data_IF_959868962230
#
_entry.id   IF_959868962230
#
_cell.length_a   1.000
_cell.length_b   1.000
_cell.length_c   1.000
_cell.angle_alpha   90.00
_cell.angle_beta   90.00
_cell.angle_gamma   90.00
#
_symmetry.space_group_name_H-M   'P 1'
#
loop_
_entity.id
_entity.type
_entity.pdbx_description
1 polymer ?
#
# COMPACT_ATOMS: atom_id res chain seq x y z
N UNK A 1 2.39 13.41 -5.65
CA UNK A 1 1.49 13.74 -4.89
C UNK A 1 2.06 15.01 -3.52
N UNK A 2 2.35 14.36 -2.65
CA UNK A 2 3.16 15.34 -1.80
C UNK A 2 3.64 16.70 -2.23
N UNK A 3 4.57 16.87 -3.11
CA UNK A 3 4.72 18.09 -3.63
C UNK A 3 3.46 18.59 -4.06
N UNK A 4 2.60 18.15 -5.28
CA UNK A 4 1.50 18.84 -5.25
C UNK A 4 0.23 19.24 -4.08
N UNK A 5 0.82 18.92 -2.67
CA UNK A 5 -0.60 18.91 -1.55
C UNK A 5 0.62 20.46 -1.23
N UNK A 6 1.56 20.37 -1.32
CA UNK A 6 2.38 21.64 -0.90
C UNK A 6 2.23 23.27 -2.13
N UNK A 7 1.94 22.87 -3.24
CA UNK A 7 1.80 23.45 -4.34
C UNK A 7 0.09 24.47 -4.23
N UNK A 8 -0.50 23.12 -3.73
CA UNK A 8 -2.46 23.38 -4.14
C UNK A 8 -2.23 23.99 -2.57
N UNK A 9 -1.63 23.91 -1.31
CA UNK A 9 -1.64 25.00 -0.53
C UNK A 9 -1.40 26.27 -0.34
N UNK A 10 -0.72 26.91 -1.76
CA UNK A 10 -0.09 28.28 -1.68
C UNK A 10 1.30 28.67 -0.89
N UNK A 11 2.02 27.54 -0.95
CA UNK A 11 2.84 27.43 -0.10
C UNK A 11 4.40 28.26 -0.99
N UNK A 12 5.16 29.14 -0.60
CA UNK A 12 6.05 29.37 -1.45
C UNK A 12 7.19 28.75 -1.76
N UNK A 13 6.96 29.04 -3.17
CA UNK A 13 8.20 27.98 -4.03
C UNK A 13 9.51 28.97 -4.03
N UNK A 14 10.42 28.56 -4.34
CA UNK A 14 11.94 29.85 -4.43
C UNK A 14 11.86 29.86 -6.12
N UNK A 15 12.34 30.18 -7.09
CA UNK A 15 11.99 30.51 -8.50
C UNK A 15 12.67 29.09 -9.39
N UNK A 16 13.44 28.94 -8.91
CA UNK A 16 14.00 27.23 -9.23
C UNK A 16 12.73 26.30 -9.11
N UNK A 17 12.46 26.38 -8.20
CA UNK A 17 10.97 25.27 -7.68
C UNK A 17 9.95 25.36 -8.40
N UNK A 18 9.33 26.53 -8.65
CA UNK A 18 8.61 26.90 -9.94
C UNK A 18 8.17 27.09 -11.06
N UNK A 19 9.98 26.89 -11.52
CA UNK A 19 10.50 26.87 -13.09
C UNK A 19 10.27 25.42 -13.19
N UNK A 20 10.45 24.06 -12.26
CA UNK A 20 10.88 23.08 -12.25
C UNK A 20 9.30 22.29 -12.17
N UNK A 21 8.11 22.94 -11.74
CA UNK A 21 6.77 22.56 -11.32
C UNK A 21 6.10 23.20 -12.48
N UNK A 22 6.27 24.31 -13.09
CA UNK A 22 5.60 25.12 -14.55
C UNK A 22 5.58 24.09 -15.56
N UNK A 23 7.00 24.13 -15.80
CA UNK A 23 7.25 23.08 -16.49
C UNK A 23 6.12 22.13 -16.98
N UNK A 24 5.43 21.71 -16.29
CA UNK A 24 4.20 20.61 -16.43
C UNK A 24 2.83 21.18 -16.08
N UNK A 25 2.53 22.11 -15.51
CA UNK A 25 1.68 22.58 -15.16
C UNK A 25 1.48 23.93 -14.46
N UNK A 26 0.67 25.21 -14.59
CA UNK A 26 0.73 26.24 -13.65
C UNK A 26 0.16 25.85 -11.99
N UNK A 27 0.53 26.44 -11.36
CA UNK A 27 -0.04 26.42 -10.10
C UNK A 27 -1.77 25.76 -9.72
N UNK A 28 -2.28 26.53 -10.45
CA UNK A 28 -3.87 26.80 -10.31
C UNK A 28 -4.21 25.53 -11.10
N UNK A 29 -3.79 24.99 -12.13
CA UNK A 29 -4.62 23.89 -12.81
C UNK A 29 -3.86 22.51 -11.57
N UNK A 30 -2.51 22.60 -11.23
CA UNK A 30 -2.07 21.34 -10.14
C UNK A 30 -3.07 21.58 -8.51
N UNK A 31 -3.50 22.88 -8.52
CA UNK A 31 -4.42 23.41 -6.94
C UNK A 31 -5.71 22.30 -7.65
N UNK A 32 -6.04 22.95 -8.35
CA UNK A 32 -7.57 22.47 -9.14
C UNK A 32 -7.81 20.81 -9.38
N UNK A 33 -6.59 19.90 -9.89
CA UNK A 33 -6.48 18.94 -9.77
C UNK A 33 -5.99 18.25 -8.39
N UNK A 34 -5.09 18.68 -7.55
CA UNK A 34 -5.23 17.83 -6.26
C UNK A 34 -6.54 17.91 -5.77
N UNK A 35 -7.42 19.28 -5.91
CA UNK A 35 -8.63 19.22 -4.80
C UNK A 35 -9.76 18.39 -5.26
N UNK A 36 -9.98 17.60 -6.61
CA UNK A 36 -10.64 17.11 -7.33
C UNK A 36 -10.56 15.49 -6.86
N UNK A 37 -9.42 15.29 -6.49
CA UNK A 37 -8.80 14.07 -6.17
C UNK A 37 -7.21 14.08 -5.12
N UNK A 38 -8.05 14.13 -3.44
CA UNK A 38 -6.72 14.01 -3.03
C UNK A 38 -6.08 13.09 -2.49
N UNK A 39 -6.37 12.01 -2.89
CA UNK A 39 -6.18 10.60 -2.49
C UNK A 39 -5.60 9.71 -3.55
N UNK A 40 -5.84 9.84 -4.85
CA UNK A 40 -5.74 9.43 -6.04
C UNK A 40 -4.04 10.42 -6.91
N UNK A 41 -3.75 9.92 -7.73
CA UNK A 41 -2.36 10.17 -8.34
C UNK A 41 -2.64 10.61 -9.52
N UNK A 42 -3.58 9.93 -9.83
CA UNK A 42 -3.72 9.87 -11.24
C UNK A 42 -3.85 11.36 -12.41
N UNK A 43 -5.07 12.12 -11.52
CA UNK A 43 -5.12 13.35 -12.03
C UNK A 43 -3.76 14.36 -12.30
N UNK A 44 -3.06 14.32 -11.10
CA UNK A 44 -2.03 14.51 -11.39
C UNK A 44 -0.94 14.36 -12.13
N UNK A 45 -0.97 12.45 -12.39
CA UNK A 45 0.15 12.15 -13.44
C UNK A 45 -0.51 12.60 -14.72
N UNK A 46 -1.56 12.55 -15.31
CA UNK A 46 -2.32 13.00 -16.54
C UNK A 46 -2.03 14.27 -17.17
N UNK A 47 -1.80 15.02 -15.91
CA UNK A 47 -1.37 16.52 -16.23
C UNK A 47 -0.27 16.86 -16.50
N UNK A 48 0.97 16.02 -16.12
CA UNK A 48 2.29 15.78 -16.41
C UNK A 48 2.62 15.15 -18.01
N UNK A 49 1.72 14.23 -18.19
CA UNK A 49 1.20 14.14 -19.57
C UNK A 49 0.89 14.60 -20.39
N UNK A 50 -0.33 15.44 -20.21
CA UNK A 50 -1.00 16.39 -21.15
C UNK A 50 -0.05 17.33 -21.83
N UNK A 51 0.73 18.14 -20.98
CA UNK A 51 1.26 19.59 -21.17
C UNK A 51 2.50 19.38 -22.08
N UNK A 52 3.10 18.20 -21.72
CA UNK A 52 4.76 17.92 -22.42
C UNK A 52 5.20 16.68 -22.56
N UNK A 53 3.84 16.07 -23.35
CA UNK A 53 3.73 14.21 -23.16
C UNK A 53 5.18 13.59 -24.20
N UNK A 54 6.17 14.20 -24.80
CA UNK A 54 7.16 14.37 -25.83
C UNK A 54 8.48 14.55 -25.32
N UNK A 55 8.73 15.70 -24.46
CA UNK A 55 9.52 16.23 -23.63
C UNK A 55 9.92 15.97 -22.51
N UNK A 56 8.62 15.53 -21.66
CA UNK A 56 8.60 15.22 -20.20
C UNK A 56 9.71 14.19 -19.50
N UNK A 57 9.76 12.91 -20.45
CA UNK A 57 10.81 12.00 -20.18
C UNK A 57 12.61 12.60 -20.22
N UNK A 58 12.50 13.08 -21.18
CA UNK A 58 14.44 14.01 -21.27
C UNK A 58 14.07 14.69 -20.61
N UNK A 59 13.46 15.49 -20.37
CA UNK A 59 13.29 16.23 -18.91
C UNK A 59 13.52 16.00 -17.37
N UNK A 60 12.73 15.29 -17.34
CA UNK A 60 12.87 14.37 -15.84
C UNK A 60 14.54 13.80 -15.99
N UNK A 61 14.89 12.98 -16.89
CA UNK A 61 16.26 12.97 -16.94
C UNK A 61 17.82 13.23 -16.85
N UNK A 62 17.22 14.78 -17.37
CA UNK A 62 18.48 15.91 -17.57
C UNK A 62 18.15 16.74 -16.34
N UNK A 63 17.15 16.46 -15.73
CA UNK A 63 17.19 17.45 -14.34
C UNK A 63 16.96 16.65 -12.72
N UNK A 64 17.36 15.44 -13.17
CA UNK A 64 16.83 14.49 -11.78
C UNK A 64 17.07 14.94 -10.76
N UNK A 65 18.41 15.34 -10.62
CA UNK A 65 18.65 15.55 -9.03
C UNK A 65 18.67 17.17 -8.57
N UNK A 66 17.97 17.81 -9.44
CA UNK A 66 17.10 19.23 -9.56
C UNK A 66 15.41 18.68 -9.01
N UNK A 67 14.72 17.42 -9.93
CA UNK A 67 13.46 17.24 -8.69
C UNK A 67 13.49 16.40 -7.63
N UNK A 68 14.73 15.72 -7.30
CA UNK A 68 15.31 14.96 -6.12
C UNK A 68 15.31 15.97 -4.87
N UNK A 69 16.20 16.90 -5.43
CA UNK A 69 16.54 18.03 -4.76
C UNK A 69 15.15 19.11 -4.08
N UNK A 70 13.88 19.54 -5.41
CA UNK A 70 12.93 19.76 -5.04
C UNK A 70 12.14 18.95 -3.77
N UNK A 71 11.91 17.62 -4.09
CA UNK A 71 11.25 16.80 -3.74
C UNK A 71 11.48 17.08 -2.01
N UNK A 72 13.10 16.51 -1.51
CA UNK A 72 13.55 16.76 -0.57
C UNK A 72 13.41 18.28 -0.09
N UNK A 73 13.44 19.14 -0.12
CA UNK A 73 13.82 20.70 0.30
C UNK A 73 11.75 20.90 0.51
N UNK A 74 10.93 20.83 -0.39
CA UNK A 74 9.57 20.77 0.29
C UNK A 74 9.33 20.27 1.12
N UNK A 75 9.95 18.55 1.84
CA UNK A 75 9.54 17.94 2.56
C UNK A 75 9.87 18.50 3.72
N UNK A 76 11.56 18.91 3.50
CA UNK A 76 11.87 19.77 4.94
C UNK A 76 11.14 20.58 5.25
N UNK A 77 10.75 21.70 4.11
CA UNK A 77 10.22 23.00 4.58
C UNK A 77 8.66 22.66 5.11
N UNK A 78 8.09 21.55 4.55
CA UNK A 78 6.40 21.00 4.78
C UNK A 78 6.49 19.54 5.37
N UNK A 79 6.96 19.49 6.52
CA UNK A 79 7.38 17.81 6.71
C UNK A 79 5.56 17.21 7.08
N UNK A 80 4.76 18.00 7.88
CA UNK A 80 3.47 18.11 7.88
C UNK A 80 2.65 17.86 6.80
N UNK A 81 2.73 18.27 5.56
CA UNK A 81 1.81 17.95 4.93
C UNK A 81 2.38 17.14 3.86
N UNK A 82 3.72 16.58 3.70
CA UNK A 82 4.21 15.46 3.31
C UNK A 82 3.74 14.18 3.91
N UNK A 83 3.93 14.17 5.28
CA UNK A 83 3.44 13.03 6.15
C UNK A 83 1.77 13.08 5.91
N UNK A 84 1.11 14.24 6.20
CA UNK A 84 -0.39 14.28 6.01
C UNK A 84 -0.68 13.12 4.53
N UNK A 85 -0.27 13.86 3.17
CA UNK A 85 -0.10 13.27 2.08
C UNK A 85 0.22 11.84 2.35
N UNK A 86 1.08 11.17 2.46
CA UNK A 86 1.35 10.04 2.60
C UNK A 86 0.79 9.14 3.31
N UNK A 87 0.11 9.63 4.29
CA UNK A 87 -0.94 8.97 5.11
C UNK A 87 -2.37 8.77 4.48
N UNK A 88 -2.75 9.59 3.62
CA UNK A 88 -3.58 9.63 3.05
C UNK A 88 -4.08 8.79 2.22
N UNK A 89 -2.88 8.51 1.07
CA UNK A 89 -2.19 7.95 0.25
C UNK A 89 -1.98 6.70 0.78
N UNK A 90 -1.63 6.19 1.89
CA UNK A 90 -1.17 4.74 2.51
C UNK A 90 -2.49 3.99 3.33
N UNK A 91 -3.17 4.64 4.04
CA UNK A 91 -4.11 4.27 4.86
C UNK A 91 -5.22 3.41 4.21
N UNK A 92 -5.11 3.22 2.95
CA UNK A 92 -6.04 1.92 2.54
C UNK A 92 -5.04 0.75 3.20
N UNK A 93 -4.20 1.17 3.03
CA UNK A 93 -3.26 -0.33 3.39
C UNK A 93 -3.68 -0.79 4.98
N UNK A 94 -3.40 0.28 5.90
CA UNK A 94 -3.67 0.15 7.50
C UNK A 94 -4.78 0.67 8.09
N UNK A 95 -5.94 1.14 8.05
CA UNK A 95 -6.88 1.87 8.15
C UNK A 95 -8.18 1.76 8.17
N UNK A 96 -9.04 1.03 8.33
CA UNK A 96 -10.54 0.12 8.26
C UNK A 96 -11.04 1.18 7.91
N UNK A 97 -12.08 0.91 6.62
CA UNK A 97 -13.06 1.43 6.19
C UNK A 97 -12.90 2.33 4.90
N UNK A 98 -11.14 1.64 4.25
CA UNK A 98 -10.70 1.78 3.15
C UNK A 98 -11.31 0.43 2.26
N UNK A 99 -11.93 0.37 1.55
CA UNK A 99 -12.40 -0.83 0.36
C UNK A 99 -11.35 -1.02 -0.72
N UNK A 100 -11.04 -1.97 -0.93
CA UNK A 100 -10.37 -1.97 -2.62
C UNK A 100 -10.89 -1.40 -3.59
N UNK A 101 -10.72 -0.78 -4.85
CA UNK A 101 -10.49 0.00 -6.00
C UNK A 101 -11.14 -1.38 -7.02
N UNK A 102 -10.47 -2.01 -6.76
CA UNK A 102 -10.49 -3.84 -8.05
C UNK A 102 -11.83 -4.51 -7.62
N UNK A 103 -12.43 -4.49 -6.29
CA UNK A 103 -13.38 -4.94 -6.15
C UNK A 103 -14.94 -4.22 -6.26
N UNK A 104 -14.37 -2.85 -6.19
CA UNK A 104 -15.90 -2.26 -5.80
C UNK A 104 -15.88 -0.81 -6.94
N UNK A 105 -14.93 -0.23 -7.43
CA UNK A 105 -14.86 1.20 -8.56
C UNK A 105 -14.34 0.53 -9.75
N UNK A 106 -13.45 0.03 -10.23
CA UNK A 106 -12.91 -0.76 -11.38
C UNK A 106 -13.70 -1.91 -11.94
N UNK A 107 -14.21 -1.91 -12.33
CA UNK A 107 -14.91 -3.03 -12.95
C UNK A 107 -13.73 -3.91 -13.23
N UNK A 108 -14.48 -5.42 -13.42
CA UNK A 108 -13.45 -6.62 -14.06
C UNK A 108 -12.62 -6.16 -15.03
N UNK A 109 -12.64 -5.05 -15.68
CA UNK A 109 -12.19 -4.29 -16.65
C UNK A 109 -10.64 -4.67 -16.89
N UNK A 110 -10.05 -5.17 -17.92
CA UNK A 110 -9.44 -5.81 -18.44
C UNK A 110 -8.96 -4.89 -19.15
N UNK A 111 -7.76 -3.60 -18.92
CA UNK A 111 -6.94 -2.98 -19.49
C UNK A 111 -6.15 -3.09 -20.52
N UNK A 112 -6.35 -4.17 -21.40
CA UNK A 112 -5.41 -4.51 -22.49
C UNK A 112 -5.52 -3.71 -23.34
N UNK A 113 -4.50 -2.88 -23.03
CA UNK A 113 -4.39 -1.95 -23.93
C UNK A 113 -4.78 -0.42 -23.67
N UNK A 114 -4.65 0.82 -23.59
CA UNK A 114 -5.04 2.39 -24.00
C UNK A 114 -6.25 2.24 -24.60
N UNK A 115 -6.18 1.38 -25.88
CA UNK A 115 -6.93 1.39 -27.12
C UNK A 115 -7.86 0.71 -27.09
N UNK A 116 -8.13 -0.48 -26.85
CA UNK A 116 -9.40 -1.94 -27.09
C UNK A 116 -10.67 -1.02 -25.81
N UNK A 117 -11.52 -1.57 -26.01
CA UNK A 117 -13.35 -1.47 -25.89
C UNK A 117 -12.83 -2.79 -24.30
N UNK A 118 -13.60 -1.91 -23.56
CA UNK A 118 -13.87 -2.61 -21.92
C UNK A 118 -14.07 -3.81 -22.45
N UNK A 119 -13.15 -5.13 -22.47
CA UNK A 119 -13.65 -6.52 -21.93
C UNK A 119 -13.97 -6.73 -20.96
N UNK A 120 -15.19 -7.33 -20.74
CA UNK A 120 -15.13 -7.93 -19.41
C UNK A 120 -14.83 -9.54 -19.47
N UNK A 121 -13.86 -10.15 -19.30
CA UNK A 121 -13.51 -11.39 -19.06
C UNK A 121 -15.24 -12.21 -19.05
N UNK A 122 -15.75 -12.10 -17.98
CA UNK A 122 -16.91 -12.87 -17.93
C UNK A 122 -18.30 -12.27 -18.83
N UNK A 123 -18.15 -11.25 -19.37
CA UNK A 123 -19.53 -10.32 -20.07
C UNK A 123 -20.14 -9.29 -19.05
N UNK A 124 -20.92 -8.40 -19.05
CA UNK A 124 -21.09 -7.28 -18.55
C UNK A 124 -22.61 -8.14 -17.30
N UNK A 125 -23.23 -8.56 -17.48
CA UNK A 125 -24.28 -9.77 -17.27
C UNK A 125 -23.71 -10.37 -15.75
N UNK A 126 -22.55 -11.06 -16.29
CA UNK A 126 -22.02 -12.02 -15.24
C UNK A 126 -21.29 -10.76 -13.95
N UNK A 127 -20.51 -10.31 -14.55
CA UNK A 127 -19.68 -8.63 -13.83
C UNK A 127 -20.73 -8.55 -13.37
N UNK A 128 -22.00 -7.71 -13.29
CA UNK A 128 -22.89 -7.11 -12.62
C UNK A 128 -23.56 -8.01 -11.65
N UNK A 129 -23.93 -9.39 -11.74
CA UNK A 129 -24.12 -10.00 -10.72
C UNK A 129 -22.81 -10.01 -9.70
N UNK A 130 -22.12 -10.67 -10.12
CA UNK A 130 -20.79 -10.60 -9.21
C UNK A 130 -20.48 -9.00 -8.07
N UNK A 131 -20.64 -7.95 -8.68
CA UNK A 131 -20.38 -6.94 -7.92
C UNK A 131 -22.02 -6.72 -7.38
N UNK A 132 -23.00 -7.45 -7.58
CA UNK A 132 -23.83 -7.16 -6.82
C UNK A 132 -24.01 -7.99 -5.57
N UNK A 133 -23.33 -9.19 -5.66
CA UNK A 133 -22.84 -10.42 -4.52
C UNK A 133 -22.06 -9.34 -3.49
N UNK A 134 -21.10 -9.11 -4.35
CA UNK A 134 -19.93 -8.38 -3.18
C UNK A 134 -20.40 -7.22 -2.63
N UNK A 135 -21.36 -6.32 -3.20
CA UNK A 135 -22.00 -5.03 -2.43
C UNK A 135 -22.79 -5.77 -1.02
N UNK A 136 -23.93 -6.94 -1.54
CA UNK A 136 -24.43 -7.72 -0.49
C UNK A 136 -23.17 -8.00 0.74
N UNK A 137 -22.24 -8.60 0.29
CA UNK A 137 -21.31 -9.27 0.83
C UNK A 137 -20.62 -8.13 2.25
N UNK A 138 -20.20 -7.06 1.39
CA UNK A 138 -19.71 -5.90 1.96
C UNK A 138 -21.14 -5.27 3.42
N UNK A 139 -22.37 -5.67 3.33
CA UNK A 139 -23.31 -5.43 4.18
C UNK A 139 -23.09 -5.79 5.18
N UNK A 140 -22.83 -7.23 5.28
CA UNK A 140 -22.71 -7.76 6.71
C UNK A 140 -21.30 -7.85 7.62
N UNK A 141 -21.66 -7.33 8.46
CA UNK A 141 -20.29 -6.39 9.15
C UNK A 141 -19.10 -7.55 9.00
N UNK A 142 -19.25 -8.60 9.78
CA UNK A 142 -18.69 -9.81 9.61
C UNK A 142 -17.54 -9.91 8.49
N UNK A 143 -18.52 -10.59 7.44
CA UNK A 143 -17.57 -10.49 5.63
C UNK A 143 -17.06 -9.45 4.93
N UNK A 144 -17.59 -8.18 5.39
CA UNK A 144 -17.39 -7.09 4.58
C UNK A 144 -15.84 -6.81 5.31
N UNK A 145 -15.17 -6.86 6.52
CA UNK A 145 -13.86 -6.85 6.71
C UNK A 145 -12.88 -8.05 6.21
N UNK A 146 -13.29 -8.80 5.80
CA UNK A 146 -12.53 -9.91 4.93
C UNK A 146 -11.99 -8.80 4.03
N UNK A 147 -13.13 -8.19 3.17
CA UNK A 147 -12.53 -7.51 2.18
C UNK A 147 -11.83 -5.79 2.32
N UNK A 148 -11.69 -6.12 3.73
CA UNK A 148 -10.74 -4.31 3.72
C UNK A 148 -9.16 -5.28 3.99
N UNK A 149 -8.23 -4.29 3.30
CA UNK A 149 -6.75 -4.69 3.49
C UNK A 149 -6.19 -4.23 5.21
N UNK A 150 -6.65 -3.96 5.58
CA UNK A 150 -6.00 -3.47 7.03
C UNK A 150 -6.00 -4.52 7.84
N UNK A 151 -7.28 -5.37 7.69
CA UNK A 151 -7.28 -6.53 8.52
C UNK A 151 -6.10 -7.49 7.80
N UNK A 152 -5.35 -7.72 6.83
CA UNK A 152 -4.47 -8.78 6.37
C UNK A 152 -3.11 -8.48 7.09
N UNK A 153 -2.83 -6.93 7.19
CA UNK A 153 -1.76 -5.99 7.76
C UNK A 153 -1.36 -6.56 8.71
N UNK A 154 -3.04 -5.80 9.76
CA UNK A 154 -2.91 -5.90 10.75
C UNK A 154 -2.90 -7.55 11.66
N UNK A 155 -3.53 -8.47 10.89
CA UNK A 155 -2.91 -10.24 10.89
C UNK A 155 -1.65 -10.25 11.19
N UNK A 156 -0.99 -10.51 9.75
CA UNK A 156 0.31 -10.33 9.91
C UNK A 156 1.44 -9.96 10.57
N UNK A 157 0.87 -8.47 10.81
CA UNK A 157 2.07 -7.76 12.25
C UNK A 157 1.80 -7.96 13.66
N UNK A 158 0.16 -8.56 13.83
CA UNK A 158 0.01 -9.40 15.06
C UNK A 158 0.95 -10.48 15.39
N UNK A 159 0.88 -11.59 14.07
CA UNK A 159 1.73 -12.58 14.09
C UNK A 159 2.80 -12.33 14.15
N UNK A 160 3.69 -11.26 13.48
CA UNK A 160 4.86 -11.43 13.86
C UNK A 160 5.11 -10.70 15.45
N UNK A 161 4.68 -9.88 15.19
CA UNK A 161 4.77 -9.39 17.23
C UNK A 161 4.48 -10.63 18.13
N UNK A 162 3.72 -11.95 18.27
CA UNK A 162 3.29 -13.01 18.77
C UNK A 162 4.59 -13.89 18.65
N UNK A 163 5.77 -14.13 17.42
CA UNK A 163 6.75 -14.41 17.43
C UNK A 163 7.79 -13.76 17.93
N UNK A 164 7.75 -12.52 17.93
CA UNK A 164 9.07 -11.42 18.64
C UNK A 164 8.60 -11.93 20.24
N UNK A 165 7.72 -11.60 20.81
CA UNK A 165 7.38 -11.79 22.04
C UNK A 165 7.53 -13.40 22.36
N UNK A 166 7.67 -14.22 21.60
CA UNK A 166 8.41 -15.97 21.86
C UNK A 166 9.53 -15.79 21.81
N UNK A 167 10.36 -15.11 21.42
CA UNK A 167 11.75 -15.39 21.12
C UNK A 167 12.75 -15.50 22.84
N UNK A 168 12.82 -17.30 22.84
CA UNK A 168 13.25 -17.45 24.19
C UNK A 168 14.30 -18.15 23.76
N UNK A 169 15.07 -18.59 22.45
CA UNK A 169 16.00 -19.65 21.97
C UNK A 169 16.06 -19.17 20.15
N UNK A 170 17.55 -18.97 20.08
CA UNK A 170 17.77 -19.07 18.73
C UNK A 170 17.28 -19.70 17.72
N UNK A 171 16.59 -20.68 17.83
CA UNK A 171 15.51 -21.35 17.03
C UNK A 171 14.45 -20.55 16.71
N UNK A 172 13.91 -20.01 17.09
CA UNK A 172 12.71 -18.99 16.88
C UNK A 172 13.38 -17.94 15.88
N UNK A 173 14.84 -17.18 16.17
CA UNK A 173 15.10 -15.81 15.17
C UNK A 173 14.96 -16.57 13.15
N UNK A 174 15.12 -18.08 12.85
CA UNK A 174 15.24 -18.94 11.47
C UNK A 174 13.01 -18.62 10.87
N UNK A 175 12.80 -18.57 11.97
CA UNK A 175 10.60 -18.48 11.47
C UNK A 175 10.61 -17.02 11.37
N UNK A 176 11.36 -15.88 11.38
CA UNK A 176 11.35 -14.60 11.50
C UNK A 176 11.73 -14.36 9.76
N UNK A 177 12.10 -15.03 9.23
CA UNK A 177 12.89 -15.15 7.49
C UNK A 177 11.58 -15.25 6.82
N UNK A 178 10.27 -15.91 6.81
CA UNK A 178 9.41 -16.28 6.66
C UNK A 178 8.35 -14.65 6.49
N UNK A 179 8.79 -13.88 7.14
CA UNK A 179 8.22 -12.40 7.41
C UNK A 179 8.98 -11.34 6.66
N UNK A 180 10.70 -11.77 6.28
CA UNK A 180 11.05 -10.76 5.84
C UNK A 180 10.56 -10.49 3.86
N UNK A 181 10.14 -11.01 3.22
CA UNK A 181 9.97 -10.64 1.82
C UNK A 181 8.59 -9.88 2.15
N UNK A 182 8.10 -10.50 3.30
CA UNK A 182 6.77 -9.42 3.51
C UNK A 182 6.62 -8.04 3.90
N UNK A 183 7.58 -8.01 4.82
CA UNK A 183 8.12 -6.70 5.31
C UNK A 183 9.10 -5.59 3.87
N UNK A 184 10.03 -6.47 3.32
CA UNK A 184 9.88 -5.78 2.43
C UNK A 184 8.89 -5.51 1.42
N UNK A 185 7.65 -6.32 0.66
CA UNK A 185 6.80 -5.10 -0.27
C UNK A 185 6.34 -4.55 0.78
N UNK A 186 6.06 -4.81 2.03
CA UNK A 186 5.48 -2.95 2.52
C UNK A 186 5.73 -1.90 2.80
N UNK A 187 7.09 -2.27 2.64
CA UNK A 187 8.61 -1.16 2.91
C UNK A 187 8.38 -0.66 1.63
N UNK A 188 8.41 -1.43 0.61
CA UNK A 188 8.53 -1.18 -1.17
C UNK A 188 7.33 -0.63 -1.10
N UNK A 189 5.88 -0.67 -0.72
CA UNK A 189 4.73 -0.22 -1.21
C UNK A 189 4.90 1.29 -0.43
N UNK A 190 4.78 1.53 0.67
CA UNK A 190 4.93 2.61 1.77
C UNK A 190 5.97 4.04 1.04
N UNK A 191 6.76 3.17 0.36
CA UNK A 191 7.56 4.50 -0.46
C UNK A 191 7.81 4.68 -1.64
N UNK A 192 8.04 3.44 -2.31
CA UNK A 192 7.44 3.55 -4.20
C UNK A 192 6.14 3.47 -4.88
N UNK A 193 5.32 3.07 -3.89
CA UNK A 193 3.50 3.34 -4.54
C UNK A 193 2.68 3.90 -3.88
N UNK A 194 2.57 5.04 -3.20
CA UNK A 194 1.51 5.07 -2.30
C UNK A 194 -0.14 5.33 -2.83
N UNK A 195 -0.73 4.23 -3.34
CA UNK A 195 -2.05 4.64 -4.40
C UNK A 195 -2.86 3.98 -3.26
N UNK A 196 -3.91 4.58 -3.09
CA UNK A 196 -5.13 4.19 -2.10
C UNK A 196 -5.83 3.57 -2.98
N UNK A 197 -5.99 2.39 -2.06
CA UNK A 197 -7.08 1.50 -2.25
C UNK A 197 -6.93 0.14 -3.32
N UNK A 198 -5.50 0.38 -4.66
CA UNK A 198 -5.19 -0.77 -5.43
C UNK A 198 -4.77 -1.74 -4.36
N UNK A 199 -5.09 -3.28 -4.47
CA UNK A 199 -4.99 -4.15 -3.97
C UNK A 199 -3.84 -5.06 -4.68
N UNK A 200 -3.61 -5.29 -5.66
CA UNK A 200 -2.62 -5.60 -7.00
C UNK A 200 -1.30 -6.04 -5.94
N UNK A 201 -1.05 -4.23 -5.04
CA UNK A 201 0.25 -4.36 -4.11
C UNK A 201 0.51 -5.33 -2.68
N UNK A 202 -0.89 -5.57 -2.09
CA UNK A 202 -1.20 -6.45 -1.15
C UNK A 202 -1.69 -7.76 -1.37
N UNK A 203 -2.14 -8.23 -2.92
CA UNK A 203 -2.06 -9.66 -3.19
C UNK A 203 -1.15 -10.98 -2.41
N UNK A 204 0.34 -10.56 -2.99
CA UNK A 204 1.32 -11.65 -1.82
C UNK A 204 0.45 -11.56 -0.58
N UNK A 205 0.41 -10.69 0.03
CA UNK A 205 -0.39 -10.27 1.64
C UNK A 205 -1.25 -11.37 1.82
N UNK A 206 -2.37 -11.43 0.64
CA UNK A 206 -3.56 -11.88 1.24
C UNK A 206 -3.39 -13.54 0.67
N UNK A 207 -2.42 -13.38 -0.19
CA UNK A 207 -2.46 -14.92 -0.46
C UNK A 207 -1.55 -16.43 0.67
N UNK A 208 -0.41 -14.92 1.30
CA UNK A 208 0.18 -16.10 2.13
C UNK A 208 -0.09 -15.93 3.71
N UNK A 209 -1.28 -14.61 3.86
CA UNK A 209 -1.34 -14.70 5.30
C UNK A 209 -1.62 -16.23 5.92
N UNK A 210 -2.44 -16.53 5.67
CA UNK A 210 -3.12 -18.10 6.73
C UNK A 210 -1.78 -18.63 7.00
N UNK A 211 -0.94 -18.89 5.94
CA UNK A 211 0.16 -19.40 6.56
C UNK A 211 1.24 -19.22 7.34
N UNK A 212 1.13 -17.21 7.06
CA UNK A 212 2.04 -16.64 8.15
C UNK A 212 1.71 -16.40 9.65
N UNK A 213 0.30 -16.35 10.11
CA UNK A 213 -0.36 -16.29 10.72
C UNK A 213 -0.66 -17.72 11.46
N UNK A 214 -0.45 -19.11 10.77
CA UNK A 214 -0.29 -20.34 11.50
C UNK A 214 1.28 -20.24 12.44
N UNK A 215 2.34 -20.17 12.17
CA UNK A 215 3.67 -19.79 12.27
C UNK A 215 3.73 -19.97 13.83
N UNK A 216 3.28 -19.00 14.69
CA UNK A 216 3.56 -18.72 15.68
C UNK A 216 2.72 -19.47 16.66
N UNK A 217 1.65 -20.37 16.19
CA UNK A 217 1.30 -21.44 16.60
C UNK A 217 1.73 -23.05 15.98
N UNK A 218 2.74 -22.92 15.29
CA UNK A 218 3.23 -24.40 15.13
C UNK A 218 4.15 -24.41 15.96
N UNK A 219 3.63 -25.93 17.08
CA UNK A 219 5.17 -26.16 17.81
C UNK A 219 6.11 -27.58 16.84
N UNK A 220 7.37 -27.07 17.24
CA UNK A 220 8.39 -27.79 16.73
C UNK A 220 8.62 -29.07 17.57
N UNK A 221 8.80 -30.30 16.80
CA UNK A 221 8.80 -31.37 17.36
C UNK A 221 9.75 -31.56 18.64
N UNK A 222 11.08 -30.81 18.86
CA UNK A 222 11.80 -30.72 19.73
C UNK A 222 11.54 -29.78 20.78
N UNK A 223 10.84 -29.22 20.76
CA UNK A 223 10.18 -28.64 21.86
C UNK A 223 9.09 -29.07 23.13
N UNK A 224 8.82 -30.53 22.16
CA UNK A 224 7.81 -31.22 23.24
C UNK A 224 8.41 -32.67 23.75
N UNK A 225 10.20 -32.39 23.21
CA UNK A 225 10.83 -33.89 24.34
C UNK A 225 11.41 -32.75 25.08
N UNK A 226 11.34 -31.65 25.60
CA UNK A 226 11.97 -30.81 26.37
C UNK A 226 11.24 -30.77 27.61
N UNK A 227 10.20 -31.06 27.05
CA UNK A 227 8.78 -30.60 28.13
C UNK A 227 8.32 -32.04 28.48
N UNK A 228 8.87 -33.38 27.75
CA UNK A 228 8.91 -34.52 28.23
C UNK A 228 9.83 -34.61 28.66
N UNK A 229 11.41 -34.42 28.84
CA UNK A 229 12.20 -34.44 29.82
C UNK A 229 12.28 -33.43 31.06
N UNK A 230 11.36 -32.31 30.76
CA UNK A 230 11.09 -31.69 31.99
C UNK A 230 9.91 -32.29 33.15
N UNK A 231 8.93 -33.21 32.69
CA UNK A 231 8.06 -33.84 33.38
C UNK A 231 8.58 -34.95 34.09
N UNK A 232 9.74 -35.45 33.45
CA UNK A 232 10.54 -36.98 33.82
C UNK A 232 11.44 -36.77 35.17
N UNK A 233 11.82 -35.37 34.71
CA UNK A 233 12.96 -34.92 35.98
C UNK A 233 12.25 -34.19 37.12
N UNK A 234 10.99 -33.87 36.97
CA UNK A 234 9.67 -33.76 38.21
C UNK A 234 9.21 -34.67 38.91
N UNK A 235 9.05 -35.86 37.80
CA UNK A 235 8.57 -37.15 38.76
C UNK A 235 9.73 -37.80 39.49
N UNK A 236 11.14 -37.62 39.31
CA UNK A 236 12.17 -38.87 39.51
C UNK A 236 12.66 -37.63 40.78
N UNK A 237 12.32 -36.87 41.07
CA UNK A 237 12.36 -36.17 42.37
C UNK A 237 11.35 -36.20 43.67
N UNK A 238 10.34 -37.17 43.82
CA UNK A 238 9.68 -37.44 44.53
C UNK A 238 9.77 -39.30 45.66
#
# INVERSE_FOLDING_TARGET
MQVASVVASGAPLTEKERQLIEFYADEDTIRETYYKDVMLADGIKEIMKKKQLYEAPEHIEKNAADYLKLYIALGLRHPVMYVRQWVLQTSSYWMPGCLSMVYFSDRFNVHLMDELPDLTIFGYKAEERVLWLLDLYKKIPALGIIYEMPLYTWAVLFSFFVLVLRLKRNTELYDMIFYVPLGATYFMLLIGSPIWRDTKYLEPILSIFIFLCAIPFYRKPSDNEEIHSKKGKVTQKK
#
